data_IF_319673726059
#
_entry.id   IF_319673726059
#
_cell.length_a   1.000
_cell.length_b   1.000
_cell.length_c   1.000
_cell.angle_alpha   90.00
_cell.angle_beta   90.00
_cell.angle_gamma   90.00
#
_symmetry.space_group_name_H-M   'P 1'
#
loop_
_entity.id
_entity.type
_entity.pdbx_description
1 polymer ?
#
# COMPACT_ATOMS: atom_id res chain seq x y z
N UNK A 1 -12.56 -15.39 10.86
CA UNK A 1 -11.46 -15.75 11.40
C UNK A 1 -10.04 -14.93 10.54
N UNK A 2 -9.06 -14.39 11.10
CA UNK A 2 -7.98 -13.66 10.29
C UNK A 2 -7.15 -14.44 9.70
N UNK A 3 -6.68 -14.33 8.31
CA UNK A 3 -5.68 -15.18 7.76
C UNK A 3 -4.17 -14.54 7.83
N UNK A 4 -3.76 -15.01 9.37
CA UNK A 4 -2.51 -14.31 9.39
C UNK A 4 -1.59 -14.72 8.32
N UNK A 5 -0.98 -15.73 7.85
CA UNK A 5 -0.70 -15.31 6.37
C UNK A 5 -0.62 -14.18 5.41
N UNK A 6 -1.82 -14.79 5.08
CA UNK A 6 -1.96 -13.67 4.23
C UNK A 6 -1.89 -12.02 4.76
N UNK A 7 -2.38 -12.05 5.54
CA UNK A 7 -2.28 -10.61 6.21
C UNK A 7 -0.52 -10.32 6.40
N UNK A 8 0.14 -11.23 6.81
CA UNK A 8 2.21 -10.68 7.30
C UNK A 8 2.28 -10.79 5.26
N UNK A 9 1.84 -11.73 4.62
CA UNK A 9 2.27 -11.63 3.13
C UNK A 9 1.84 -10.05 3.07
N UNK A 10 0.44 -9.50 3.08
CA UNK A 10 0.25 -8.14 2.68
C UNK A 10 0.93 -7.05 3.85
N UNK A 11 1.39 -7.45 4.76
CA UNK A 11 2.23 -6.13 5.71
C UNK A 11 3.64 -6.53 5.00
N UNK A 12 4.43 -7.53 4.81
CA UNK A 12 5.48 -7.66 3.83
C UNK A 12 5.81 -6.76 2.77
N UNK A 13 4.70 -6.88 1.75
CA UNK A 13 4.49 -6.24 0.83
C UNK A 13 4.40 -4.96 0.70
N UNK A 14 3.15 -4.23 1.83
CA UNK A 14 3.53 -2.53 2.07
C UNK A 14 4.85 -2.18 3.04
N UNK A 15 5.68 -3.05 3.18
CA UNK A 15 6.80 -2.98 3.96
C UNK A 15 8.02 -2.39 2.68
N UNK A 16 8.19 -3.47 2.07
CA UNK A 16 8.97 -3.00 0.65
C UNK A 16 8.60 -1.90 0.09
N UNK A 17 7.91 -1.73 -0.62
CA UNK A 17 7.22 -0.84 -1.07
C UNK A 17 7.44 0.71 -0.48
N UNK A 18 7.37 0.70 0.67
CA UNK A 18 7.45 2.30 1.41
C UNK A 18 8.95 2.41 1.72
N UNK A 19 9.72 1.33 1.54
CA UNK A 19 11.30 1.52 1.35
C UNK A 19 11.92 1.38 0.90
N UNK A 20 11.39 1.25 -0.70
CA UNK A 20 11.40 1.89 -1.66
C UNK A 20 11.30 2.91 -2.42
N UNK A 21 10.24 3.28 -1.89
CA UNK A 21 9.81 4.68 -2.16
C UNK A 21 10.77 5.69 -1.08
N UNK A 22 11.09 5.30 0.40
CA UNK A 22 12.22 5.89 1.15
C UNK A 22 13.58 6.17 0.59
N UNK A 23 13.30 5.00 -0.48
CA UNK A 23 15.14 4.64 -1.05
C UNK A 23 15.54 5.63 -2.19
N UNK A 24 14.21 6.80 -2.88
CA UNK A 24 14.32 7.68 -3.29
C UNK A 24 14.84 9.17 -3.50
N UNK A 25 14.81 9.14 -1.44
CA UNK A 25 14.87 10.55 -1.21
C UNK A 25 14.31 11.79 -1.64
N UNK A 26 13.27 11.84 -1.92
CA UNK A 26 12.52 12.45 -2.35
C UNK A 26 12.34 13.80 -0.83
N UNK A 27 12.25 15.00 -1.16
CA UNK A 27 12.34 15.44 -0.24
C UNK A 27 11.70 16.88 -0.61
N UNK A 28 11.45 17.18 -2.17
CA UNK A 28 10.77 18.67 -2.44
C UNK A 28 10.25 18.11 -3.71
N UNK A 29 9.23 18.82 -4.25
CA UNK A 29 8.53 18.78 -5.56
C UNK A 29 9.76 18.86 -6.78
N UNK A 30 10.52 19.39 -6.53
CA UNK A 30 11.85 19.79 -7.56
C UNK A 30 12.25 18.58 -7.98
N UNK A 31 12.51 16.89 -6.88
CA UNK A 31 12.45 15.95 -7.24
C UNK A 31 11.83 14.79 -8.04
N UNK A 32 10.63 15.57 -8.05
CA UNK A 32 9.61 14.75 -9.01
C UNK A 32 9.68 15.34 -10.66
N UNK A 33 10.06 15.95 -10.75
CA UNK A 33 10.19 16.94 -12.35
C UNK A 33 10.34 15.79 -13.09
N UNK A 34 11.12 14.71 -13.30
CA UNK A 34 11.36 13.63 -14.06
C UNK A 34 10.94 13.11 -13.96
N UNK A 35 9.76 12.54 -15.39
CA UNK A 35 8.81 11.72 -16.02
C UNK A 35 9.49 10.23 -15.18
N UNK A 36 10.43 9.86 -14.83
CA UNK A 36 10.96 8.60 -14.50
C UNK A 36 10.73 8.55 -12.79
N UNK A 37 11.09 9.04 -12.05
CA UNK A 37 10.98 9.44 -10.80
C UNK A 37 9.89 9.70 -10.16
N UNK A 38 9.43 10.32 -10.97
CA UNK A 38 7.45 10.53 -10.89
C UNK A 38 6.28 9.60 -10.91
N UNK A 39 6.87 8.84 -11.93
CA UNK A 39 6.28 7.30 -12.13
C UNK A 39 6.58 6.47 -11.77
N UNK A 40 7.69 6.24 -10.93
CA UNK A 40 7.89 5.28 -10.09
C UNK A 40 7.57 5.56 -8.96
N UNK A 41 7.86 6.83 -8.45
CA UNK A 41 7.05 7.24 -6.78
C UNK A 41 5.32 6.60 -6.87
N UNK A 42 4.67 7.18 -7.92
CA UNK A 42 3.75 7.23 -8.09
C UNK A 42 3.06 5.85 -8.12
N UNK A 43 3.64 5.01 -8.81
CA UNK A 43 3.47 3.47 -8.36
C UNK A 43 3.04 2.88 -7.13
N UNK A 44 4.85 3.06 -6.69
CA UNK A 44 4.97 2.69 -5.26
C UNK A 44 3.53 3.11 -4.12
N UNK A 45 3.89 4.06 -4.21
CA UNK A 45 2.56 4.80 -3.51
C UNK A 45 1.02 4.58 -3.76
N UNK A 46 0.81 4.33 -4.67
CA UNK A 46 -0.41 3.24 -5.42
C UNK A 46 -0.77 1.88 -5.19
N UNK A 47 0.53 1.21 -5.39
CA UNK A 47 1.17 -0.19 -4.78
C UNK A 47 0.17 0.04 -3.41
N UNK A 48 1.09 1.02 -2.33
CA UNK A 48 1.26 0.86 -1.18
C UNK A 48 -0.59 1.25 -0.32
N UNK A 49 -0.87 1.91 -1.19
CA UNK A 49 -2.46 2.52 -0.72
C UNK A 49 -3.57 1.21 -1.00
N UNK A 50 -3.35 0.18 -2.10
CA UNK A 50 -4.01 -0.55 -2.24
C UNK A 50 -3.85 -1.93 -1.84
N UNK A 51 -2.43 -1.84 -1.06
CA UNK A 51 -2.26 -3.50 -0.36
C UNK A 51 -2.71 -2.79 1.06
N UNK A 52 -2.89 -1.81 1.35
CA UNK A 52 -3.39 -1.12 2.68
C UNK A 52 -5.12 -1.31 2.25
N UNK A 53 -5.57 -1.38 1.68
CA UNK A 53 -7.06 -1.64 1.56
C UNK A 53 -7.30 -3.26 1.48
N UNK A 54 -5.94 -3.98 1.05
CA UNK A 54 -6.19 -5.34 0.82
C UNK A 54 -6.18 -6.06 2.51
N UNK A 55 -5.34 -5.11 3.16
CA UNK A 55 -5.32 -5.91 4.43
C UNK A 55 -6.68 -5.46 5.30
N UNK A 56 -6.75 -4.04 5.37
CA UNK A 56 -8.54 -3.66 5.78
C UNK A 56 -9.46 -4.69 5.55
N UNK A 57 -9.62 -4.92 4.15
CA UNK A 57 -10.46 -5.63 3.99
C UNK A 57 -10.15 -7.44 4.40
N UNK A 58 -9.28 -7.95 4.89
CA UNK A 58 -8.83 -8.95 5.08
C UNK A 58 -9.24 -9.09 6.61
N UNK A 59 -9.20 -8.10 7.22
CA UNK A 59 -9.01 -7.92 9.32
C UNK A 59 -10.51 -7.23 9.53
N UNK A 60 -11.71 -7.18 8.42
CA UNK A 60 -12.85 -6.36 8.02
C UNK A 60 -13.76 -7.87 8.11
N UNK A 61 -13.38 -8.61 6.76
CA UNK A 61 -13.37 -10.30 6.89
C UNK A 61 -13.63 -11.13 7.77
N UNK A 62 -12.14 -11.23 8.47
CA UNK A 62 -12.00 -11.91 9.26
C UNK A 62 -12.10 -11.58 10.80
N UNK A 63 -13.07 -10.25 10.64
CA UNK A 63 -13.79 -10.19 12.33
C UNK A 63 -15.35 -10.07 12.08
N UNK A 64 -15.65 -10.79 10.61
CA UNK A 64 -17.12 -10.61 10.68
C UNK A 64 -17.80 -9.08 11.30
N UNK A 65 -17.09 -8.22 10.80
CA UNK A 65 -17.74 -6.75 11.07
C UNK A 65 -19.08 -6.20 10.24
N UNK A 66 -19.68 -7.03 8.83
CA UNK A 66 -20.41 -6.78 8.06
C UNK A 66 -18.91 -6.12 7.16
N UNK A 67 -19.52 -6.37 5.58
CA UNK A 67 -18.97 -5.68 4.42
C UNK A 67 -19.42 -4.45 4.07
N UNK A 68 -18.63 -3.28 4.34
CA UNK A 68 -19.03 -2.05 4.07
C UNK A 68 -19.08 -2.27 2.26
N UNK A 69 -20.37 -1.88 1.94
CA UNK A 69 -20.40 -2.68 0.72
C UNK A 69 -20.24 -1.70 -0.73
N UNK A 70 -19.47 -0.94 -0.09
CA UNK A 70 -18.88 0.18 -1.51
C UNK A 70 -17.39 1.11 -0.52
N UNK A 71 -16.01 0.53 -0.83
CA UNK A 71 -15.12 1.93 -0.93
C UNK A 71 -15.27 2.67 -2.56
N UNK A 72 -16.23 3.02 -3.06
CA UNK A 72 -15.71 3.76 -4.39
C UNK A 72 -15.28 4.85 -4.45
#
# INVERSE_FOLDING_TARGET
MIDKNRAASIISNIERYLKELESYNIKSENDLRDNKTFFAASMLAFQSLNSILDLADEVVSGKDLGVPSTYK
#
